data_IF_923435671375
#
_entry.id   IF_923435671375
#
_cell.length_a   1.000
_cell.length_b   1.000
_cell.length_c   1.000
_cell.angle_alpha   90.00
_cell.angle_beta   90.00
_cell.angle_gamma   90.00
#
_symmetry.space_group_name_H-M   'P 1'
#
loop_
_entity.id
_entity.type
_entity.pdbx_description
1 polymer ?
#
# COMPACT_ATOMS: atom_id res chain seq x y z
N UNK A 1 -4.18 4.66 1.69
CA UNK A 1 -5.89 4.02 1.54
C UNK A 1 -5.13 2.49 1.64
N UNK A 2 -5.62 2.05 2.42
CA UNK A 2 -6.10 0.41 2.26
C UNK A 2 -7.54 0.08 2.99
N UNK A 3 -8.14 -0.84 1.48
CA UNK A 3 -9.54 -1.15 1.68
C UNK A 3 -9.35 -2.80 1.72
N UNK A 4 -10.14 -3.46 2.61
CA UNK A 4 -10.86 -4.52 2.69
C UNK A 4 -11.49 -5.04 2.20
N UNK A 5 -11.38 -5.89 1.03
CA UNK A 5 -12.05 -6.35 -0.32
C UNK A 5 -13.06 -7.91 0.87
N UNK A 6 -14.68 -7.31 1.11
CA UNK A 6 -15.03 -8.47 1.61
C UNK A 6 -15.78 -9.20 0.59
N UNK A 7 -15.87 -10.08 0.12
CA UNK A 7 -17.39 -10.01 -0.98
C UNK A 7 -18.33 -11.00 -0.21
N UNK A 8 -19.70 -10.36 -0.28
CA UNK A 8 -20.25 -11.45 0.02
C UNK A 8 -21.78 -11.63 -0.66
N UNK A 9 -23.27 -12.04 -1.46
CA UNK A 9 -23.64 -12.39 -2.58
C UNK A 9 -25.19 -11.69 -1.71
N UNK A 10 -25.95 -10.68 -2.98
CA UNK A 10 -27.26 -10.50 -3.16
C UNK A 10 -28.24 -10.17 -1.93
N UNK A 11 -28.82 -8.79 -2.16
CA UNK A 11 -30.43 -8.57 -2.60
C UNK A 11 -30.41 -7.10 -2.98
N UNK A 12 -31.42 -7.24 -4.01
CA UNK A 12 -31.66 -6.04 -4.85
C UNK A 12 -33.15 -5.44 -3.63
N UNK A 13 -33.00 -4.39 -3.09
CA UNK A 13 -34.23 -3.20 -3.06
C UNK A 13 -33.65 -1.96 -2.80
N UNK A 14 -33.79 -1.03 -4.30
CA UNK A 14 -34.86 -0.65 -4.54
C UNK A 14 -35.26 1.07 -3.25
N UNK A 15 -34.19 1.70 -3.54
CA UNK A 15 -35.20 3.21 -2.57
C UNK A 15 -33.97 3.89 -2.02
N UNK A 16 -33.54 5.33 -3.30
CA UNK A 16 -32.86 6.81 -2.68
C UNK A 16 -32.80 7.18 -4.04
N UNK A 17 -33.91 7.64 -4.74
CA UNK A 17 -34.05 8.68 -6.18
C UNK A 17 -34.58 9.90 -5.62
N UNK A 18 -33.98 10.50 -4.54
CA UNK A 18 -34.79 12.02 -4.23
C UNK A 18 -33.88 12.98 -3.95
N UNK A 19 -32.71 13.05 -3.86
CA UNK A 19 -32.23 14.18 -2.89
C UNK A 19 -31.13 14.84 -4.17
N UNK A 20 -30.73 14.63 -5.26
CA UNK A 20 -30.21 15.00 -6.72
C UNK A 20 -30.38 16.28 -6.71
N UNK A 21 -31.16 16.76 -6.24
CA UNK A 21 -32.10 18.27 -7.80
C UNK A 21 -32.19 19.48 -6.92
N UNK A 22 -31.78 19.35 -5.46
CA UNK A 22 -31.54 20.86 -4.77
C UNK A 22 -30.68 21.40 -4.53
N UNK A 23 -29.39 21.08 -5.39
CA UNK A 23 -28.24 21.95 -5.25
C UNK A 23 -27.12 22.69 -6.70
N UNK A 24 -28.37 22.38 -7.66
CA UNK A 24 -27.96 23.18 -9.02
C UNK A 24 -28.81 24.71 -9.22
N UNK A 25 -29.42 25.07 -8.31
CA UNK A 25 -29.97 26.39 -8.12
C UNK A 25 -29.07 27.82 -7.75
N UNK A 26 -27.78 27.89 -8.29
CA UNK A 26 -26.74 28.99 -8.37
C UNK A 26 -25.99 29.18 -9.35
N UNK A 27 -25.55 27.72 -10.04
CA UNK A 27 -24.72 28.34 -11.19
C UNK A 27 -25.19 29.06 -12.64
N UNK A 28 -25.21 30.99 -12.41
CA UNK A 28 -26.32 31.43 -13.34
C UNK A 28 -25.84 32.81 -13.32
N UNK A 29 -25.04 33.48 -12.39
CA UNK A 29 -25.10 34.67 -12.72
C UNK A 29 -23.59 34.99 -13.09
N UNK A 30 -23.76 35.94 -13.69
CA UNK A 30 -21.97 37.14 -14.19
C UNK A 30 -21.32 37.65 -13.12
N UNK A 31 -19.75 37.21 -13.75
CA UNK A 31 -19.01 38.44 -14.14
C UNK A 31 -17.61 38.11 -13.65
N UNK A 32 -16.34 38.22 -14.42
CA UNK A 32 -15.53 38.60 -14.76
C UNK A 32 -14.33 38.28 -15.04
N UNK A 33 -13.69 38.30 -15.98
CA UNK A 33 -12.43 37.96 -15.99
C UNK A 33 -10.94 37.98 -15.39
N UNK A 34 -11.16 37.36 -14.22
CA UNK A 34 -9.95 37.58 -13.02
C UNK A 34 -9.30 36.14 -13.12
N UNK A 35 -8.22 36.46 -12.63
CA UNK A 35 -6.83 35.32 -13.12
C UNK A 35 -7.25 34.18 -11.72
N UNK A 36 -7.67 33.36 -12.40
CA UNK A 36 -8.03 31.86 -11.53
C UNK A 36 -6.90 31.80 -10.33
N UNK A 37 -6.96 32.08 -8.75
CA UNK A 37 -6.12 31.42 -8.56
C UNK A 37 -6.18 29.84 -7.85
N UNK A 38 -5.04 28.85 -8.50
CA UNK A 38 -5.20 27.85 -8.13
C UNK A 38 -5.42 26.93 -6.95
N UNK A 39 -4.76 27.94 -5.53
CA UNK A 39 -4.69 27.92 -4.55
C UNK A 39 -5.94 27.85 -3.83
N UNK A 40 -6.71 28.33 -4.43
CA UNK A 40 -8.46 28.60 -3.97
C UNK A 40 -8.83 27.00 -4.13
N UNK A 41 -8.73 26.33 -5.19
CA UNK A 41 -9.43 24.99 -5.26
C UNK A 41 -8.76 24.27 -4.67
N UNK A 42 -7.07 24.23 -4.44
CA UNK A 42 -6.54 22.97 -3.42
C UNK A 42 -7.55 23.83 -1.71
N UNK A 43 -8.03 24.55 -1.84
CA UNK A 43 -8.35 25.11 -0.31
C UNK A 43 -10.02 24.19 -0.39
N UNK A 44 -10.75 23.96 -1.17
CA UNK A 44 -11.81 23.35 -1.36
C UNK A 44 -12.50 22.08 0.08
N UNK A 45 -13.31 21.75 0.84
CA UNK A 45 -13.42 20.94 1.55
C UNK A 45 -13.43 19.42 1.09
N UNK A 46 -12.90 19.07 -0.46
CA UNK A 46 -12.93 17.88 -1.17
C UNK A 46 -11.27 17.63 -0.98
N UNK A 47 -10.56 18.59 -0.59
CA UNK A 47 -9.34 18.30 -0.25
C UNK A 47 -9.10 18.44 0.87
N UNK A 48 -10.20 18.74 2.31
CA UNK A 48 -10.19 18.29 3.62
C UNK A 48 -9.73 16.51 4.02
N UNK A 49 -8.91 15.91 3.89
CA UNK A 49 -9.14 15.01 4.45
C UNK A 49 -9.41 14.42 5.55
N UNK A 50 -11.01 14.22 5.00
CA UNK A 50 -11.74 13.16 6.16
C UNK A 50 -11.11 12.38 7.30
N UNK A 51 -10.64 12.80 8.15
CA UNK A 51 -10.54 11.62 9.69
C UNK A 51 -11.56 10.48 9.14
N UNK A 52 -11.70 9.87 8.68
CA UNK A 52 -12.78 8.48 8.36
C UNK A 52 -13.37 8.53 9.94
N UNK A 53 -14.42 8.60 10.13
CA UNK A 53 -15.15 8.33 11.05
C UNK A 53 -15.99 7.12 11.06
N UNK A 54 -14.81 6.04 11.70
CA UNK A 54 -15.00 5.06 11.84
C UNK A 54 -16.54 4.50 12.21
N UNK A 55 -16.93 4.24 11.00
CA UNK A 55 -18.75 3.25 11.85
C UNK A 55 -18.13 1.99 12.46
N UNK A 56 -18.96 1.77 13.60
CA UNK A 56 -18.74 0.96 14.45
C UNK A 56 -20.01 -0.13 14.44
N UNK A 57 -19.88 -0.48 13.40
CA UNK A 57 -21.25 -1.65 13.31
C UNK A 57 -20.49 -3.47 13.21
N UNK A 58 -20.86 -4.17 14.51
CA UNK A 58 -21.06 -5.02 15.10
C UNK A 58 -20.59 -6.13 14.18
N UNK A 59 -19.40 -6.83 14.81
CA UNK A 59 -19.54 -8.59 14.93
C UNK A 59 -18.66 -9.28 14.22
N UNK A 60 -17.35 -9.61 13.73
CA UNK A 60 -16.34 -10.36 14.28
C UNK A 60 -15.20 -10.13 14.34
N UNK A 61 -14.39 -10.80 15.53
CA UNK A 61 -13.00 -10.85 15.12
C UNK A 61 -12.61 -9.18 16.36
N UNK A 62 -12.85 -9.66 17.29
CA UNK A 62 -12.51 -8.28 18.53
C UNK A 62 -10.99 -8.60 19.31
N UNK A 63 -9.76 -9.22 18.69
CA UNK A 63 -8.44 -9.16 18.95
C UNK A 63 -7.50 -8.39 17.98
N UNK A 64 -7.53 -8.10 16.90
CA UNK A 64 -6.25 -7.50 16.07
C UNK A 64 -6.74 -5.84 16.29
N UNK A 65 -5.64 -5.45 16.89
CA UNK A 65 -5.56 -4.25 16.97
C UNK A 65 -5.39 -3.76 15.12
N UNK A 66 -6.55 -2.75 14.64
CA UNK A 66 -6.43 -1.99 13.47
C UNK A 66 -5.12 -1.23 13.05
N UNK A 67 -4.00 -2.06 11.84
CA UNK A 67 -3.12 -1.80 11.65
C UNK A 67 -3.30 -0.65 10.07
N UNK A 68 -2.38 0.32 10.17
CA UNK A 68 -2.40 1.31 9.23
C UNK A 68 -0.71 1.43 8.27
N UNK A 69 -0.53 0.84 7.27
CA UNK A 69 0.51 0.71 6.77
C UNK A 69 0.65 2.37 5.38
N UNK A 70 1.03 3.44 5.59
CA UNK A 70 1.67 4.29 5.07
C UNK A 70 2.59 4.40 3.65
N UNK A 71 2.07 4.24 2.46
CA UNK A 71 3.40 4.45 1.45
C UNK A 71 4.12 5.89 1.23
N UNK A 72 5.05 6.20 1.50
CA UNK A 72 5.16 7.50 1.68
C UNK A 72 5.83 8.30 0.10
N UNK A 73 5.08 7.99 -1.13
CA UNK A 73 5.21 8.02 -2.28
C UNK A 73 3.90 8.50 -3.00
N UNK A 74 4.68 9.14 -4.20
CA UNK A 74 3.91 9.81 -4.91
C UNK A 74 2.73 8.98 -5.97
N UNK A 75 1.45 9.57 -5.37
CA UNK A 75 0.20 8.50 -5.82
C UNK A 75 -0.97 9.66 -6.58
N UNK A 76 -1.49 8.88 -7.45
CA UNK A 76 -1.83 9.02 -8.84
C UNK A 76 -2.62 10.67 -7.98
N UNK A 77 -3.53 11.54 -8.84
CA UNK A 77 -3.95 12.32 -7.98
C UNK A 77 -5.56 12.19 -8.17
N UNK A 78 -5.73 11.32 -9.25
CA UNK A 78 -7.09 11.34 -10.02
C UNK A 78 -6.98 9.38 -10.30
N UNK A 79 -8.16 8.90 -9.65
CA UNK A 79 -8.30 7.41 -10.46
C UNK A 79 -10.15 7.41 -10.93
N UNK A 80 -10.24 6.19 -11.71
CA UNK A 80 -11.41 6.46 -11.99
C UNK A 80 -12.30 5.39 -11.38
N UNK A 81 -13.75 5.47 -11.04
CA UNK A 81 -14.51 5.23 -9.94
C UNK A 81 -14.22 3.81 -9.94
N UNK A 82 -13.94 3.16 -9.09
CA UNK A 82 -14.01 1.49 -8.92
C UNK A 82 -12.35 1.45 -9.27
N UNK A 83 -11.55 2.23 -9.88
CA UNK A 83 -9.83 1.60 -10.39
C UNK A 83 -9.32 1.78 -8.78
N UNK A 84 -8.39 1.07 -8.36
CA UNK A 84 -7.33 1.55 -7.59
C UNK A 84 -6.22 2.83 -7.68
N UNK A 85 -5.91 3.37 -6.50
CA UNK A 85 -5.22 3.94 -6.72
C UNK A 85 -3.65 3.35 -6.85
N UNK A 86 -2.78 4.09 -7.96
CA UNK A 86 -1.62 3.64 -8.32
C UNK A 86 -0.51 4.45 -8.24
N UNK A 87 0.58 4.45 -7.42
CA UNK A 87 1.31 5.06 -7.16
C UNK A 87 2.79 4.69 -7.98
N UNK A 88 3.33 6.11 -8.14
CA UNK A 88 4.66 5.54 -8.91
C UNK A 88 5.67 5.74 -8.04
N UNK A 89 7.01 4.80 -8.65
CA UNK A 89 7.95 4.53 -7.88
C UNK A 89 8.84 4.86 -8.81
N UNK A 90 10.40 5.43 -8.48
CA UNK A 90 11.84 4.78 -9.49
C UNK A 90 12.18 4.63 -8.60
N UNK A 91 12.78 3.28 -9.21
CA UNK A 91 13.97 2.29 -8.80
C UNK A 91 14.68 2.68 -7.73
N UNK A 92 15.21 1.82 -6.80
CA UNK A 92 15.80 2.22 -5.58
C UNK A 92 14.70 3.19 -4.65
N UNK A 93 13.46 3.52 -4.81
CA UNK A 93 13.04 4.80 -4.00
C UNK A 93 12.09 4.14 -3.42
N UNK A 94 11.74 3.46 -2.28
CA UNK A 94 10.66 3.38 -1.37
C UNK A 94 10.37 3.56 0.07
N UNK A 95 9.59 4.55 0.60
CA UNK A 95 9.61 4.42 1.86
C UNK A 95 8.11 4.33 2.70
N UNK A 96 8.37 2.93 3.14
CA UNK A 96 7.03 2.59 3.73
C UNK A 96 6.98 3.02 4.93
N UNK A 97 6.23 3.35 5.80
CA UNK A 97 5.55 3.84 7.51
C UNK A 97 4.44 3.15 8.00
N UNK A 98 4.98 2.15 9.31
CA UNK A 98 3.98 1.61 9.88
C UNK A 98 3.46 2.47 10.71
N UNK A 99 2.14 2.73 11.10
CA UNK A 99 1.34 3.27 12.28
C UNK A 99 0.19 2.31 12.79
N UNK A 100 0.55 1.93 14.21
CA UNK A 100 -0.62 1.39 14.70
C UNK A 100 -1.92 2.47 15.22
N UNK A 101 -2.78 2.38 14.11
CA UNK A 101 -4.33 3.53 14.41
C UNK A 101 -4.73 3.21 15.96
N UNK A 102 -4.78 2.59 16.71
CA UNK A 102 -5.07 2.34 17.93
C UNK A 102 -4.47 1.29 18.89
N UNK A 103 -3.51 1.71 19.15
CA UNK A 103 -2.54 1.66 20.29
C UNK A 103 -3.54 1.46 21.71
N UNK A 104 -4.68 3.13 21.58
CA UNK A 104 -5.34 3.76 22.76
C UNK A 104 -6.22 2.37 23.53
N UNK A 105 -6.61 1.42 23.12
CA UNK A 105 -7.50 0.39 23.59
C UNK A 105 -7.06 -0.56 24.16
N UNK A 106 -5.52 -1.13 23.63
CA UNK A 106 -4.54 -2.27 23.98
C UNK A 106 -3.80 -1.87 25.16
N UNK A 107 -3.28 -0.64 25.23
CA UNK A 107 -2.45 -0.03 26.39
C UNK A 107 -2.64 -0.52 27.87
N UNK A 108 -4.21 -0.41 28.41
CA UNK A 108 -4.59 -0.29 29.73
C UNK A 108 -4.19 -1.95 30.16
N UNK A 109 -4.33 -2.71 29.81
CA UNK A 109 -3.63 -4.30 30.23
C UNK A 109 -2.63 -4.92 30.09
N UNK A 110 -1.44 -4.64 29.37
CA UNK A 110 -0.16 -4.62 29.31
C UNK A 110 0.91 -3.61 29.04
N UNK A 111 0.81 -3.02 30.19
CA UNK A 111 2.04 -1.97 30.42
C UNK A 111 3.66 -2.15 30.47
N UNK A 112 3.94 -3.45 30.51
CA UNK A 112 5.63 -4.39 30.48
C UNK A 112 6.16 -5.34 29.90
N UNK A 113 5.19 -5.49 28.78
CA UNK A 113 5.62 -7.13 27.78
C UNK A 113 6.07 -6.16 26.55
N UNK A 114 7.15 -6.58 25.66
CA UNK A 114 7.08 -6.13 24.38
C UNK A 114 6.61 -7.14 23.61
N UNK A 115 5.59 -6.66 22.82
CA UNK A 115 4.62 -7.11 21.61
C UNK A 115 5.41 -7.32 20.52
N UNK A 116 6.04 -8.10 19.79
CA UNK A 116 6.97 -8.56 19.03
C UNK A 116 5.63 -8.89 17.43
N UNK A 117 6.19 -8.21 16.31
CA UNK A 117 5.11 -8.91 15.06
C UNK A 117 6.58 -8.97 14.41
N UNK A 118 5.75 -10.07 13.33
CA UNK A 118 6.92 -9.97 11.78
C UNK A 118 6.06 -9.29 11.09
N UNK A 119 6.39 -9.23 10.22
CA UNK A 119 5.86 -8.77 8.60
C UNK A 119 6.81 -9.19 7.55
N UNK A 120 5.89 -9.61 6.42
CA UNK A 120 6.62 -10.24 5.40
C UNK A 120 6.32 -9.12 4.14
N UNK A 121 7.40 -8.27 3.81
CA UNK A 121 6.36 -6.89 2.36
C UNK A 121 7.38 -8.37 1.33
N UNK A 122 6.20 -7.96 0.20
CA UNK A 122 6.72 -8.80 -1.19
C UNK A 122 6.11 -7.78 -2.05
N UNK A 123 7.06 -7.89 -3.39
CA UNK A 123 6.46 -7.19 -4.41
C UNK A 123 6.15 -8.76 -5.51
N UNK A 124 4.50 -7.98 -5.85
CA UNK A 124 3.81 -9.36 -6.63
C UNK A 124 3.39 -8.92 -8.01
N UNK A 125 2.74 -9.59 -9.13
CA UNK A 125 2.28 -9.09 -10.05
C UNK A 125 1.04 -8.86 -9.48
N UNK A 126 0.54 -7.09 -10.09
CA UNK A 126 -0.96 -7.26 -10.74
C UNK A 126 -2.20 -7.86 -10.99
N UNK A 127 -0.85 -7.89 -11.72
CA UNK A 127 -1.98 -8.98 -13.42
C UNK A 127 -1.98 -10.38 -13.34
N UNK A 128 -3.03 -11.39 -13.60
CA UNK A 128 -3.09 -12.39 -12.91
C UNK A 128 -2.55 -13.14 -13.69
N UNK A 129 -2.69 -12.68 -15.01
CA UNK A 129 -1.69 -14.22 -15.89
C UNK A 129 -0.22 -13.99 -15.53
N UNK A 130 0.17 -12.70 -14.98
CA UNK A 130 1.14 -12.68 -14.98
C UNK A 130 1.66 -13.48 -13.23
N UNK A 131 1.04 -13.01 -12.82
CA UNK A 131 0.91 -13.93 -10.92
C UNK A 131 1.20 -15.74 -11.56
N UNK A 132 -0.06 -16.50 -12.39
CA UNK A 132 0.34 -17.71 -12.50
C UNK A 132 2.02 -18.14 -13.29
N UNK A 133 2.47 -16.81 -14.01
CA UNK A 133 3.70 -17.15 -14.62
C UNK A 133 4.92 -16.81 -13.63
N UNK A 134 4.88 -16.10 -12.54
CA UNK A 134 5.54 -15.48 -11.71
C UNK A 134 7.20 -15.95 -11.29
N UNK A 135 7.06 -17.17 -11.37
CA UNK A 135 8.39 -17.77 -10.68
C UNK A 135 9.17 -17.29 -12.50
N UNK A 136 8.75 -18.28 -13.52
CA UNK A 136 9.56 -17.72 -14.78
C UNK A 136 9.71 -16.41 -14.98
N UNK A 137 8.94 -15.13 -14.93
CA UNK A 137 9.34 -13.99 -14.75
C UNK A 137 9.86 -13.55 -13.94
N UNK A 138 10.40 -13.86 -12.54
CA UNK A 138 11.06 -13.74 -11.93
C UNK A 138 12.90 -14.66 -12.38
N UNK A 139 12.57 -15.59 -12.56
CA UNK A 139 14.04 -16.15 -13.05
C UNK A 139 14.55 -15.73 -14.19
N UNK A 140 13.56 -15.16 -15.74
CA UNK A 140 13.84 -14.14 -16.48
C UNK A 140 14.65 -13.14 -15.92
N UNK A 141 13.94 -12.37 -15.14
CA UNK A 141 14.81 -10.96 -14.45
C UNK A 141 16.06 -11.29 -14.12
N UNK A 142 16.35 -12.46 -12.80
CA UNK A 142 17.44 -13.01 -11.86
C UNK A 142 18.47 -13.41 -13.22
N UNK A 143 17.90 -13.81 -14.31
CA UNK A 143 19.52 -14.14 -15.19
C UNK A 143 20.13 -12.83 -15.59
N UNK A 144 19.07 -11.79 -16.23
CA UNK A 144 20.11 -10.59 -16.61
C UNK A 144 20.72 -9.77 -15.57
N UNK A 145 20.97 -10.28 -14.23
CA UNK A 145 21.07 -9.51 -12.89
C UNK A 145 21.49 -10.48 -11.76
N UNK A 146 22.59 -11.48 -12.07
CA UNK A 146 22.84 -12.10 -11.28
C UNK A 146 23.92 -11.55 -10.08
N UNK A 147 23.31 -12.11 -9.19
CA UNK A 147 23.34 -11.56 -7.68
C UNK A 147 22.58 -10.37 -7.10
N UNK A 148 21.34 -9.68 -7.94
CA UNK A 148 20.42 -8.92 -8.01
C UNK A 148 18.87 -9.41 -7.09
N UNK A 149 18.95 -8.54 -6.03
CA UNK A 149 17.81 -9.31 -5.32
C UNK A 149 16.59 -8.22 -6.09
N UNK A 150 15.17 -8.50 -6.07
CA UNK A 150 14.00 -7.80 -6.88
C UNK A 150 13.97 -6.64 -5.70
N UNK A 151 13.64 -7.60 -4.26
CA UNK A 151 13.39 -6.36 -3.17
C UNK A 151 14.62 -6.45 -2.22
N UNK A 152 14.47 -5.22 -1.51
CA UNK A 152 15.88 -5.14 -0.43
C UNK A 152 15.06 -4.25 0.96
N UNK A 153 15.25 -4.44 2.21
CA UNK A 153 15.59 -3.41 3.05
C UNK A 153 16.85 -3.02 3.07
N UNK A 154 16.51 -1.16 3.13
CA UNK A 154 17.62 -0.29 3.03
C UNK A 154 17.66 -0.07 5.28
N UNK A 155 18.79 -0.89 5.60
CA UNK A 155 18.89 -1.09 7.12
C UNK A 155 18.76 0.48 7.78
N UNK A 156 19.82 1.08 7.35
CA UNK A 156 20.77 2.60 7.64
C UNK A 156 19.26 3.14 7.44
N UNK A 157 18.73 3.28 6.82
CA UNK A 157 17.49 4.15 6.38
C UNK A 157 15.88 3.72 7.19
N UNK A 158 15.96 2.55 7.92
CA UNK A 158 14.68 2.10 8.15
C UNK A 158 14.60 2.25 9.76
N UNK A 159 14.00 2.64 10.46
CA UNK A 159 13.51 2.57 11.68
C UNK A 159 13.01 1.68 12.59
N UNK A 160 13.43 1.06 13.79
CA UNK A 160 12.47 0.27 14.26
C UNK A 160 11.85 -0.62 14.19
N UNK A 161 12.49 -1.00 12.92
CA UNK A 161 12.55 -3.12 12.92
C UNK A 161 13.94 -3.65 13.45
N UNK A 162 13.68 -4.95 13.49
CA UNK A 162 14.69 -5.51 13.96
C UNK A 162 15.24 -7.08 12.95
N UNK A 163 15.89 -7.56 13.21
CA UNK A 163 15.98 -8.79 12.50
C UNK A 163 15.40 -8.79 10.98
N UNK A 164 16.09 -7.65 10.04
CA UNK A 164 15.84 -7.92 8.33
C UNK A 164 16.17 -9.25 7.86
N UNK A 165 15.32 -10.25 6.89
CA UNK A 165 15.37 -11.46 6.42
C UNK A 165 15.06 -11.52 5.91
N UNK A 166 16.11 -11.84 4.57
CA UNK A 166 16.04 -11.78 2.59
C UNK A 166 16.76 -12.68 2.54
N UNK A 167 15.03 -13.45 2.43
CA UNK A 167 16.03 -15.33 1.53
C UNK A 167 15.93 -15.20 0.40
N UNK A 168 17.41 -16.22 0.27
CA UNK A 168 17.79 -15.79 -1.07
C UNK A 168 17.15 -17.01 -2.35
N UNK A 169 15.95 -17.58 -1.88
CA UNK A 169 14.98 -18.31 -3.28
C UNK A 169 13.98 -17.32 -3.02
N UNK A 170 13.35 -16.59 -2.69
CA UNK A 170 12.39 -15.61 -2.81
C UNK A 170 13.19 -13.83 -3.41
N UNK A 171 13.22 -13.84 -4.44
CA UNK A 171 14.36 -12.35 -4.46
C UNK A 171 13.00 -11.35 -4.40
N UNK A 172 11.86 -11.62 -4.02
CA UNK A 172 10.96 -10.59 -4.37
C UNK A 172 10.20 -10.33 -2.93
N UNK A 173 10.65 -10.70 -1.82
CA UNK A 173 10.18 -10.85 -0.45
C UNK A 173 11.28 -10.53 0.43
N UNK A 174 11.20 -9.56 1.65
CA UNK A 174 12.02 -9.34 2.78
C UNK A 174 11.06 -9.48 3.73
N UNK A 175 11.43 -9.99 4.95
CA UNK A 175 10.57 -9.84 6.56
C UNK A 175 11.52 -9.08 7.40
N UNK A 176 10.81 -8.44 8.29
CA UNK A 176 11.30 -7.80 9.32
C UNK A 176 10.52 -8.04 10.76
N UNK A 177 11.35 -8.19 11.83
CA UNK A 177 10.26 -8.01 12.91
C UNK A 177 10.50 -6.40 13.16
N UNK A 178 9.22 -6.09 14.45
CA UNK A 178 9.03 -4.83 14.78
C UNK A 178 7.81 -4.53 16.24
N UNK A 179 8.36 -3.90 16.99
CA UNK A 179 7.51 -4.09 18.64
C UNK A 179 6.37 -2.90 18.14
N UNK A 180 5.04 -4.02 18.74
CA UNK A 180 3.66 -3.32 18.54
C UNK A 180 3.23 -1.59 18.92
N UNK A 181 4.34 -2.03 19.97
CA UNK A 181 4.28 -0.14 21.29
C UNK A 181 4.77 0.78 20.53
N UNK A 182 5.84 0.67 19.36
CA UNK A 182 6.64 1.87 18.63
C UNK A 182 6.10 1.97 17.36
N UNK A 183 6.40 3.33 16.61
CA UNK A 183 6.44 3.02 15.68
C UNK A 183 7.39 2.94 14.95
N UNK A 184 7.59 2.16 13.75
CA UNK A 184 8.46 1.47 13.15
C UNK A 184 8.39 1.95 11.55
N UNK A 185 9.48 2.51 10.36
CA UNK A 185 9.63 2.62 9.23
C UNK A 185 10.78 1.83 8.46
N UNK A 186 9.87 1.10 7.14
CA UNK A 186 11.05 0.54 6.85
C UNK A 186 11.26 1.07 5.17
N UNK A 187 12.43 1.16 4.62
CA UNK A 187 13.07 1.56 3.54
C UNK A 187 12.94 0.74 2.63
N UNK A 188 12.00 0.41 1.65
CA UNK A 188 12.60 -1.17 0.96
C UNK A 188 13.13 -0.43 -0.60
N UNK A 189 13.86 -1.29 -1.12
CA UNK A 189 14.85 -1.28 -2.48
C UNK A 189 13.64 -1.90 -3.42
N UNK A 190 13.17 -1.27 -4.42
CA UNK A 190 12.54 -2.34 -5.93
C UNK A 190 13.36 -2.33 -6.62
N UNK A 191 14.30 -3.09 -7.49
CA UNK A 191 15.44 -3.24 -8.56
C UNK A 191 14.61 -3.80 -9.55
N UNK A 192 13.63 -4.03 -9.43
CA UNK A 192 12.77 -3.98 -10.74
C UNK A 192 12.22 -2.66 -11.13
N UNK A 193 11.86 -2.93 -12.90
CA UNK A 193 11.64 -1.77 -13.42
C UNK A 193 10.05 -2.41 -14.53
N UNK A 194 9.16 -2.02 -14.26
CA UNK A 194 7.60 -2.06 -14.85
C UNK A 194 7.80 -2.65 -16.15
N UNK A 195 8.92 -2.28 -17.05
CA UNK A 195 8.78 -2.54 -18.41
C UNK A 195 10.08 -3.19 -19.00
N UNK A 196 10.17 -4.30 -17.54
CA UNK A 196 11.37 -5.29 -18.22
C UNK A 196 10.27 -6.62 -17.87
N UNK A 197 9.00 -6.46 -17.68
CA UNK A 197 8.38 -7.93 -17.86
C UNK A 197 7.41 -7.53 -18.66
N UNK A 198 7.29 -6.82 -19.73
CA UNK A 198 6.67 -6.38 -21.24
C UNK A 198 7.23 -7.45 -22.06
N UNK A 199 6.20 -7.91 -23.12
CA UNK A 199 6.50 -8.56 -24.35
C UNK A 199 7.47 -7.82 -25.27
N UNK A 200 7.35 -7.02 -25.67
CA UNK A 200 8.44 -5.51 -26.05
C UNK A 200 9.22 -4.70 -25.57
N UNK A 201 10.57 -5.24 -25.32
CA UNK A 201 11.35 -4.48 -24.41
C UNK A 201 12.24 -3.78 -25.09
N UNK A 202 11.74 -3.46 -26.15
CA UNK A 202 11.90 -2.01 -26.92
C UNK A 202 10.84 -1.33 -26.84
N UNK A 203 10.95 0.02 -25.96
CA UNK A 203 10.19 0.82 -25.58
C UNK A 203 8.89 1.40 -26.53
N UNK A 204 7.95 2.00 -25.73
CA UNK A 204 6.81 2.42 -26.22
C UNK A 204 5.40 0.99 -25.53
N UNK A 205 5.75 0.37 -25.34
CA UNK A 205 4.43 -0.35 -24.22
C UNK A 205 4.57 0.05 -22.73
N UNK A 206 2.70 0.03 -22.66
CA UNK A 206 2.51 0.64 -20.71
C UNK A 206 3.57 -0.97 -19.86
N UNK A 207 4.68 -0.51 -19.05
CA UNK A 207 5.16 -0.99 -18.11
C UNK A 207 3.89 -1.98 -16.92
N UNK A 208 4.15 -3.29 -16.73
CA UNK A 208 3.66 -3.99 -16.00
C UNK A 208 3.34 -3.30 -14.61
N UNK A 209 2.30 -3.11 -14.07
CA UNK A 209 1.92 -2.71 -12.20
C UNK A 209 1.99 -3.87 -11.53
N UNK A 210 2.90 -3.55 -10.63
CA UNK A 210 3.00 -4.59 -9.54
C UNK A 210 2.09 -4.05 -7.84
N UNK A 211 1.99 -4.96 -7.41
CA UNK A 211 1.44 -4.77 -6.19
C UNK A 211 2.92 -4.97 -5.62
N UNK A 212 2.67 -3.98 -3.58
CA UNK A 212 3.32 -4.25 -2.56
C UNK A 212 2.23 -5.10 -2.05
N UNK A 213 2.15 -6.04 -1.15
CA UNK A 213 1.68 -6.60 -0.20
C UNK A 213 2.55 -6.59 0.66
N UNK A 214 1.58 -6.65 1.88
CA UNK A 214 2.11 -6.92 3.45
C UNK A 214 1.44 -7.75 4.17
N UNK A 215 1.74 -8.71 4.53
CA UNK A 215 1.20 -9.74 5.62
C UNK A 215 2.07 -9.77 7.32
N UNK A 216 1.33 -9.27 7.98
CA UNK A 216 1.80 -9.11 9.56
C UNK A 216 1.37 -9.75 10.44
N UNK A 217 2.07 -11.04 10.60
CA UNK A 217 2.13 -12.29 11.75
C UNK A 217 2.18 -12.22 13.44
N UNK A 218 1.83 -12.25 14.54
CA UNK A 218 1.93 -12.58 15.51
C UNK A 218 3.41 -13.16 15.48
N UNK A 219 4.52 -12.94 16.46
CA UNK A 219 5.72 -13.95 16.89
C UNK A 219 5.41 -14.40 17.96
N UNK A 220 5.32 -15.41 17.74
CA UNK A 220 5.43 -16.54 18.53
C UNK A 220 7.04 -16.78 19.43
N UNK A 221 7.06 -17.11 20.90
CA UNK A 221 8.00 -17.41 21.47
C UNK A 221 9.59 -17.97 20.97
N UNK A 222 9.15 -18.86 20.15
CA UNK A 222 10.04 -20.02 19.73
C UNK A 222 10.67 -19.08 18.01
N UNK A 223 10.62 -18.03 17.41
CA UNK A 223 10.48 -17.26 16.57
C UNK A 223 9.78 -18.04 15.04
N UNK A 224 8.37 -18.84 15.65
CA UNK A 224 7.99 -19.15 14.30
C UNK A 224 6.37 -18.03 14.13
N UNK A 225 5.50 -18.30 13.00
CA UNK A 225 4.36 -17.26 12.86
C UNK A 225 3.50 -18.24 13.53
N UNK A 226 2.60 -17.60 14.58
CA UNK A 226 1.94 -18.33 15.31
C UNK A 226 0.40 -18.01 14.84
N UNK A 227 -0.03 -16.55 14.40
CA UNK A 227 -0.82 -15.90 14.07
C UNK A 227 -0.68 -15.25 12.95
N UNK A 228 -1.61 -15.63 12.04
CA UNK A 228 -1.84 -13.93 11.00
C UNK A 228 -3.01 -13.05 11.39
N UNK A 229 -2.34 -11.50 11.75
CA UNK A 229 -2.43 -10.48 12.34
C UNK A 229 -3.75 -9.64 10.84
N UNK A 230 -2.98 -9.03 10.09
CA UNK A 230 -3.20 -8.56 8.85
C UNK A 230 -2.51 -8.44 7.37
N UNK A 231 -3.32 -8.23 6.64
CA UNK A 231 -2.69 -8.03 5.18
C UNK A 231 -3.06 -6.75 4.70
N UNK A 232 -2.41 -6.14 4.12
CA UNK A 232 -2.19 -4.99 3.48
C UNK A 232 -1.93 -4.59 1.71
N UNK A 233 -2.36 -3.81 1.05
CA UNK A 233 -1.66 -3.89 -0.48
C UNK A 233 -2.06 -2.63 -1.16
N UNK A 234 -0.86 -2.42 -1.99
CA UNK A 234 -1.30 -1.07 -3.13
C UNK A 234 -0.57 -1.35 -4.21
N UNK A 235 -1.23 -0.73 -5.40
CA UNK A 235 -0.69 -0.94 -6.98
C UNK A 235 0.32 -0.09 -6.76
N UNK A 236 1.52 -0.51 -7.44
CA UNK A 236 2.92 0.74 -8.03
C UNK A 236 3.22 0.30 -9.20
N UNK A 237 3.81 0.89 -10.01
CA UNK A 237 4.59 1.69 -11.06
C UNK A 237 5.62 1.72 -10.85
N UNK A 238 6.84 1.39 -11.12
CA UNK A 238 8.30 1.27 -10.96
C UNK A 238 9.08 2.13 -12.12
N UNK A 239 9.68 3.17 -12.38
CA UNK A 239 10.36 3.76 -13.29
C UNK A 239 12.08 3.12 -13.58
N UNK A 240 12.52 3.24 -14.22
CA UNK A 240 14.09 3.48 -14.19
C UNK A 240 14.28 5.46 -13.84
N UNK A 241 15.14 5.83 -12.90
CA UNK A 241 15.68 7.16 -12.94
C UNK A 241 16.00 7.29 -14.12
N UNK A 242 15.69 8.36 -14.69
CA UNK A 242 16.61 9.13 -15.39
C UNK A 242 17.85 9.73 -14.81
N UNK A 243 18.92 9.36 -14.98
CA UNK A 243 20.37 10.36 -14.86
C UNK A 243 20.58 11.19 -15.87
N UNK A 244 20.04 12.80 -15.79
CA UNK A 244 20.33 14.20 -16.57
C UNK A 244 22.08 14.19 -16.11
#
# INVERSE_FOLDING_TARGET
MAWVLKMDHATIESGLVHDFDASLSGIGQELGAGAYSMSDVLALPIFKQEVSSLTSDGESSGLNPPFQYVLCAATSPAVKLHDETLTYLNQGDLVLSWRPVLTMRYIYIHTHTVMLSSSIVRVVFHDRRLQYTEHRQLEGWKWNRPGDRLLDIDIPLSVGIMEPKANPSQLNAAEFLWDLNRRASVFVQVHCISTEFTPRKHGGEKGVPFRIQIDTFRQGDNGEYTEHLHSASCQIKVFKVQTH
#
